data_IF_582546599393
#
_entry.id   IF_582546599393
#
_cell.length_a   1.000
_cell.length_b   1.000
_cell.length_c   1.000
_cell.angle_alpha   90.00
_cell.angle_beta   90.00
_cell.angle_gamma   90.00
#
_symmetry.space_group_name_H-M   'P 1'
#
loop_
_entity.id
_entity.type
_entity.pdbx_description
1 polymer ?
#
# COMPACT_ATOMS: atom_id res chain seq x y z
N UNK A 1 -0.99 20.01 71.20
CA UNK A 1 -1.74 20.09 70.16
C UNK A 1 -1.54 20.61 69.41
N UNK A 2 -0.66 20.08 68.00
CA UNK A 2 0.17 21.18 67.23
C UNK A 2 -1.25 21.01 65.81
N UNK A 3 -1.56 22.18 65.29
CA UNK A 3 -2.21 22.42 64.10
C UNK A 3 -1.67 22.11 63.08
N UNK A 4 -2.55 21.72 62.24
CA UNK A 4 -1.58 21.30 60.40
C UNK A 4 -2.09 22.53 59.75
N UNK A 5 -0.86 23.27 58.83
CA UNK A 5 -0.72 24.15 57.92
C UNK A 5 -1.43 23.29 56.63
N UNK A 6 -2.13 23.14 56.33
CA UNK A 6 -2.42 22.40 54.60
C UNK A 6 -2.63 23.82 53.65
N UNK A 7 -1.72 24.28 52.55
CA UNK A 7 -1.77 25.60 51.51
C UNK A 7 -2.35 24.76 50.79
N UNK A 8 -3.45 24.94 50.91
CA UNK A 8 -4.44 25.52 49.18
C UNK A 8 -3.98 26.16 48.65
N UNK A 9 -4.06 25.65 47.41
CA UNK A 9 -3.30 26.61 45.85
C UNK A 9 -4.89 26.66 45.45
N UNK A 10 -5.47 28.23 45.45
CA UNK A 10 -6.74 28.38 44.41
C UNK A 10 -5.99 29.37 43.31
N UNK A 11 -6.40 28.79 42.37
CA UNK A 11 -6.68 29.34 40.53
C UNK A 11 -7.56 30.52 40.71
N UNK A 12 -7.40 31.18 40.02
CA UNK A 12 -8.45 32.34 39.68
C UNK A 12 -9.43 31.77 38.60
N UNK A 13 -10.67 31.04 38.41
CA UNK A 13 -11.16 31.18 37.06
C UNK A 13 -11.83 32.29 36.52
N UNK A 14 -11.38 32.39 34.97
CA UNK A 14 -11.71 33.74 34.25
C UNK A 14 -13.39 34.55 33.83
N UNK A 15 -13.63 35.38 34.09
CA UNK A 15 -14.89 35.96 34.15
C UNK A 15 -14.99 35.64 32.90
N UNK A 16 -16.73 34.98 32.50
CA UNK A 16 -17.22 34.91 31.04
C UNK A 16 -17.81 36.31 31.14
N UNK A 17 -18.17 36.63 29.69
CA UNK A 17 -18.67 37.55 29.45
C UNK A 17 -20.59 37.09 29.80
N UNK A 18 -21.31 38.21 29.63
CA UNK A 18 -22.95 38.11 29.83
C UNK A 18 -23.60 37.96 28.74
N UNK A 19 -24.24 36.88 28.30
CA UNK A 19 -25.00 36.44 27.08
C UNK A 19 -26.14 37.37 26.86
N UNK A 20 -26.25 38.19 25.68
CA UNK A 20 -27.77 38.63 25.21
C UNK A 20 -29.18 37.25 25.02
N UNK A 21 -30.06 37.60 25.01
CA UNK A 21 -31.59 36.32 25.41
C UNK A 21 -31.64 35.83 24.17
N UNK A 22 -31.73 34.64 23.38
CA UNK A 22 -32.06 33.96 22.90
C UNK A 22 -31.81 32.42 22.60
N UNK A 23 -32.72 31.93 22.35
CA UNK A 23 -32.37 30.60 21.57
C UNK A 23 -31.84 29.23 22.71
N UNK A 24 -32.85 28.42 22.50
CA UNK A 24 -31.91 26.80 23.61
C UNK A 24 -31.75 25.99 22.72
N UNK A 25 -30.35 25.81 22.92
CA UNK A 25 -29.45 24.88 21.84
C UNK A 25 -28.41 24.56 22.99
N UNK A 26 -29.07 23.05 23.17
CA UNK A 26 -27.52 22.04 23.28
C UNK A 26 -26.29 22.17 24.25
N UNK A 27 -26.92 22.33 25.99
CA UNK A 27 -26.28 22.67 26.90
C UNK A 27 -25.31 20.83 26.99
N UNK A 28 -25.62 19.84 26.59
CA UNK A 28 -25.08 18.46 26.03
C UNK A 28 -23.81 18.80 25.15
N UNK A 29 -23.86 19.65 24.74
CA UNK A 29 -22.82 19.95 23.20
C UNK A 29 -20.78 20.38 23.92
N UNK A 30 -21.74 21.48 25.53
CA UNK A 30 -20.92 22.22 25.74
C UNK A 30 -20.13 21.49 26.85
N UNK A 31 -21.11 20.47 27.58
CA UNK A 31 -20.52 19.35 28.35
C UNK A 31 -19.36 18.66 27.49
N UNK A 32 -19.67 18.32 26.18
CA UNK A 32 -19.01 17.09 25.43
C UNK A 32 -17.80 18.03 25.28
N UNK A 33 -17.71 18.82 24.86
CA UNK A 33 -16.20 19.70 24.29
C UNK A 33 -15.56 19.96 25.31
N UNK A 34 -15.88 20.36 26.93
CA UNK A 34 -15.28 20.33 28.18
C UNK A 34 -14.98 18.71 28.48
N UNK A 35 -15.45 17.46 28.38
CA UNK A 35 -15.40 16.23 28.49
C UNK A 35 -14.35 16.05 27.61
N UNK A 36 -13.59 16.14 27.03
CA UNK A 36 -13.22 16.17 25.28
C UNK A 36 -11.51 16.52 25.80
N UNK A 37 -11.30 17.59 26.87
CA UNK A 37 -10.03 18.18 27.70
C UNK A 37 -9.88 18.24 28.52
N UNK A 38 -10.55 17.37 29.73
CA UNK A 38 -10.42 16.97 31.03
C UNK A 38 -10.85 15.69 31.45
N UNK A 39 -10.19 14.50 30.28
CA UNK A 39 -9.89 12.89 30.44
C UNK A 39 -8.68 12.95 31.37
N UNK A 40 -8.51 13.28 32.42
CA UNK A 40 -7.14 12.45 33.19
C UNK A 40 -7.38 11.29 33.44
N UNK A 41 -6.69 10.75 32.36
CA UNK A 41 -6.30 9.65 32.42
C UNK A 41 -5.71 8.73 33.98
N UNK A 42 -5.78 7.73 34.80
CA UNK A 42 -5.31 7.68 35.53
C UNK A 42 -3.90 7.79 35.24
N UNK A 43 -2.43 8.28 35.88
CA UNK A 43 -1.38 8.81 35.72
C UNK A 43 -0.39 7.65 35.27
N UNK A 44 -0.31 6.48 35.04
CA UNK A 44 0.36 5.39 35.07
C UNK A 44 0.40 4.83 33.50
N UNK A 45 -0.38 4.95 32.85
CA UNK A 45 -0.06 4.72 31.43
C UNK A 45 1.02 5.38 29.93
N UNK A 46 0.56 6.60 31.06
CA UNK A 46 0.66 7.87 29.82
C UNK A 46 1.89 7.96 28.98
N UNK A 47 3.04 7.34 29.53
CA UNK A 47 4.38 7.34 28.46
C UNK A 47 4.11 6.56 27.88
N UNK A 48 3.84 5.43 27.43
CA UNK A 48 3.63 4.06 27.02
C UNK A 48 2.49 4.35 25.63
N UNK A 49 1.50 4.51 26.10
CA UNK A 49 0.70 4.74 25.65
C UNK A 49 0.54 6.50 24.16
N UNK A 50 1.14 7.20 25.08
CA UNK A 50 1.68 8.65 23.96
C UNK A 50 3.05 8.08 22.98
N UNK A 51 3.89 7.07 23.60
CA UNK A 51 4.54 7.07 22.57
C UNK A 51 4.14 6.16 21.50
N UNK A 52 2.77 5.21 21.75
CA UNK A 52 2.20 4.54 20.39
C UNK A 52 1.79 5.21 19.86
N UNK A 53 0.52 6.43 20.05
CA UNK A 53 -0.29 7.09 19.91
C UNK A 53 0.72 8.10 18.86
N UNK A 54 1.85 8.71 19.38
CA UNK A 54 2.97 9.34 18.29
C UNK A 54 3.18 8.53 17.37
N UNK A 55 3.95 7.48 17.46
CA UNK A 55 4.23 6.50 16.65
C UNK A 55 3.30 6.66 15.51
N UNK A 56 1.95 6.46 16.00
CA UNK A 56 1.14 5.77 15.09
C UNK A 56 0.18 7.20 13.89
N UNK A 57 0.60 7.89 14.88
CA UNK A 57 0.43 9.49 14.18
C UNK A 57 1.18 9.84 12.84
N UNK A 58 2.52 9.74 13.25
CA UNK A 58 3.52 9.47 12.30
C UNK A 58 3.70 8.47 10.96
N UNK A 59 3.10 7.64 11.72
CA UNK A 59 2.61 6.06 10.89
C UNK A 59 1.77 7.18 9.99
N UNK A 60 0.83 7.09 9.65
CA UNK A 60 -0.09 8.12 9.22
C UNK A 60 -0.19 8.99 8.73
N UNK A 61 0.91 9.83 9.43
CA UNK A 61 1.56 10.54 8.02
C UNK A 61 2.41 11.08 6.86
N UNK A 62 3.13 9.68 7.24
CA UNK A 62 3.79 8.60 6.23
C UNK A 62 3.23 8.18 5.10
N UNK A 63 1.53 7.28 5.50
CA UNK A 63 0.80 6.79 4.70
C UNK A 63 0.22 7.75 3.85
N UNK A 64 0.21 9.22 4.12
CA UNK A 64 -0.18 10.00 3.63
C UNK A 64 0.51 10.85 2.42
N UNK A 65 1.89 10.72 2.58
CA UNK A 65 2.88 11.04 1.48
C UNK A 65 3.00 9.83 0.12
N UNK A 66 2.72 8.56 0.96
CA UNK A 66 2.56 7.19 0.12
C UNK A 66 1.65 6.91 -0.58
N UNK A 67 0.55 7.36 -0.61
CA UNK A 67 -0.55 7.51 -0.86
C UNK A 67 -0.66 8.80 -2.19
N UNK A 68 0.27 9.93 -2.40
CA UNK A 68 0.23 10.89 -2.53
C UNK A 68 1.16 11.08 -3.56
N UNK A 69 2.67 10.30 -3.13
CA UNK A 69 3.96 10.44 -3.76
C UNK A 69 4.77 8.90 -3.69
N UNK A 70 4.53 7.69 -4.70
CA UNK A 70 4.99 6.70 -4.01
C UNK A 70 6.93 6.52 -4.50
N UNK A 71 7.49 7.19 -3.43
CA UNK A 71 8.93 6.66 -3.88
C UNK A 71 9.87 5.52 -3.11
N UNK A 72 10.87 4.80 -3.46
CA UNK A 72 11.54 3.73 -2.97
C UNK A 72 11.63 3.91 -1.24
N UNK A 73 11.98 5.02 -1.14
CA UNK A 73 12.55 5.96 0.44
C UNK A 73 11.41 6.23 0.71
N UNK A 74 10.49 6.73 0.55
CA UNK A 74 8.92 6.73 1.75
C UNK A 74 8.52 5.25 1.68
N UNK A 75 8.22 4.27 0.55
CA UNK A 75 7.99 2.84 0.82
C UNK A 75 9.31 2.38 1.88
N UNK A 76 10.63 2.23 2.26
CA UNK A 76 10.99 1.57 3.10
C UNK A 76 11.46 3.14 4.54
N UNK A 77 10.80 3.84 4.47
CA UNK A 77 10.58 4.60 5.92
C UNK A 77 9.54 3.79 6.31
N UNK A 78 8.18 3.97 5.71
CA UNK A 78 7.29 3.50 5.60
C UNK A 78 6.63 2.07 6.35
N UNK A 79 8.15 1.12 5.71
CA UNK A 79 7.98 -0.64 6.40
C UNK A 79 8.84 -0.33 7.79
N UNK A 80 9.97 0.93 7.97
CA UNK A 80 10.44 1.05 9.35
C UNK A 80 9.91 0.99 10.14
N UNK A 81 8.81 2.55 9.62
CA UNK A 81 7.52 3.06 10.86
C UNK A 81 6.64 2.04 11.42
N UNK A 82 6.39 0.97 10.61
CA UNK A 82 5.55 0.18 10.45
C UNK A 82 5.94 -1.12 11.94
N UNK A 83 7.48 -0.85 11.56
CA UNK A 83 8.57 -1.82 12.87
C UNK A 83 8.18 -1.18 14.02
N UNK A 84 8.66 0.36 13.91
CA UNK A 84 8.38 1.00 15.52
C UNK A 84 6.69 0.95 16.03
N UNK A 85 5.77 1.20 15.13
CA UNK A 85 4.28 1.10 15.72
C UNK A 85 4.32 -0.18 16.27
N UNK A 86 5.26 -1.36 15.56
CA UNK A 86 4.65 -2.77 16.67
C UNK A 86 5.48 -3.23 17.62
N UNK A 87 7.13 -2.68 17.74
CA UNK A 87 7.55 -2.48 19.11
C UNK A 87 7.07 -1.44 20.20
N UNK A 88 6.44 -0.47 20.10
CA UNK A 88 5.89 0.16 21.05
C UNK A 88 4.57 -0.13 21.42
N UNK A 89 3.36 -1.34 20.15
CA UNK A 89 2.80 -1.39 20.89
C UNK A 89 3.45 -3.05 21.56
N UNK A 90 3.96 -3.53 21.49
CA UNK A 90 4.50 -4.68 22.08
C UNK A 90 5.24 -4.57 23.58
N UNK A 91 5.87 -3.28 23.54
CA UNK A 91 6.38 -2.96 24.96
C UNK A 91 5.24 -2.62 25.69
N UNK A 92 3.81 -1.73 24.93
CA UNK A 92 2.74 -1.99 25.58
C UNK A 92 2.11 -2.94 26.65
N UNK A 93 1.68 -3.93 25.40
CA UNK A 93 1.31 -4.90 26.05
C UNK A 93 2.32 -6.19 26.91
N UNK A 94 3.39 -6.22 26.64
CA UNK A 94 4.49 -6.78 27.66
C UNK A 94 4.41 -6.15 29.29
N UNK A 95 3.51 -4.94 29.62
CA UNK A 95 3.84 -3.60 30.82
C UNK A 95 2.87 -4.97 31.74
N UNK A 96 3.45 -4.96 32.91
CA UNK A 96 2.30 -5.59 33.51
C UNK A 96 0.84 -4.76 34.36
N UNK A 97 0.97 -3.57 34.15
CA UNK A 97 -0.27 -3.00 34.22
C UNK A 97 -1.05 -2.68 33.56
N UNK A 98 -0.75 -3.21 31.92
CA UNK A 98 -2.07 -2.78 30.96
C UNK A 98 -2.47 -4.54 30.39
N UNK A 99 -1.16 -5.62 30.99
CA UNK A 99 -2.34 -6.60 31.02
C UNK A 99 -3.58 -7.23 31.89
N UNK A 100 -3.24 -6.37 32.93
CA UNK A 100 -5.25 -5.87 34.03
C UNK A 100 -6.27 -6.18 33.52
N UNK A 101 -5.88 -4.50 32.58
CA UNK A 101 -7.35 -4.04 32.20
C UNK A 101 -7.59 -4.96 30.62
N UNK A 102 -6.83 -5.73 30.19
CA UNK A 102 -7.03 -6.51 28.98
C UNK A 102 -7.12 -7.47 28.99
N UNK A 103 -7.00 -8.34 30.41
CA UNK A 103 -7.74 -9.46 30.88
C UNK A 103 -9.06 -9.20 31.34
N UNK A 104 -9.34 -7.89 31.52
CA UNK A 104 -10.81 -8.12 31.99
C UNK A 104 -11.68 -7.78 30.53
N UNK A 105 -11.11 -7.67 29.28
CA UNK A 105 -11.47 -7.82 28.29
C UNK A 105 -12.18 -9.32 27.68
N UNK A 106 -11.18 -10.23 28.15
CA UNK A 106 -11.19 -11.78 28.38
C UNK A 106 -11.74 -12.19 26.69
N UNK A 107 -13.25 -13.29 27.10
CA UNK A 107 -13.47 -13.43 25.58
C UNK A 107 -14.57 -12.45 24.81
N UNK A 108 -14.30 -11.37 25.09
CA UNK A 108 -15.13 -10.44 24.37
C UNK A 108 -14.96 -10.32 22.78
N UNK A 109 -16.56 -10.10 22.11
CA UNK A 109 -16.16 -9.91 20.23
C UNK A 109 -14.94 -8.88 20.01
N UNK A 110 -14.89 -7.90 20.87
CA UNK A 110 -13.44 -6.84 20.76
C UNK A 110 -12.19 -7.75 20.99
N UNK A 111 -11.99 -8.69 21.92
CA UNK A 111 -10.62 -9.56 21.65
C UNK A 111 -10.52 -10.62 20.83
N UNK A 112 -11.71 -11.39 20.26
CA UNK A 112 -11.43 -12.22 19.39
C UNK A 112 -11.41 -11.88 17.81
N UNK A 113 -11.84 -10.31 17.95
CA UNK A 113 -11.59 -9.79 16.69
C UNK A 113 -10.51 -9.05 16.66
N UNK A 114 -9.40 -8.69 17.52
CA UNK A 114 -8.38 -8.00 17.30
C UNK A 114 -7.03 -9.45 17.46
N UNK A 115 -7.34 -10.50 17.83
CA UNK A 115 -6.36 -12.07 17.43
C UNK A 115 -6.93 -12.44 16.04
N UNK A 116 -8.37 -11.97 15.22
CA UNK A 116 -8.59 -12.19 14.19
C UNK A 116 -7.44 -10.95 13.11
N UNK A 117 -7.18 -9.98 13.84
CA UNK A 117 -6.82 -8.65 12.84
C UNK A 117 -5.65 -8.98 12.63
N UNK A 118 -4.55 -9.37 14.10
CA UNK A 118 -3.73 -9.18 13.87
C UNK A 118 -3.53 -10.78 13.11
N UNK A 119 -3.98 -11.91 12.93
CA UNK A 119 -3.77 -13.18 12.35
C UNK A 119 -3.87 -12.63 10.69
N UNK A 120 -4.95 -12.12 10.06
CA UNK A 120 -5.22 -11.63 8.83
C UNK A 120 -3.69 -10.92 8.43
N UNK A 121 -3.35 -10.03 9.10
CA UNK A 121 -2.01 -9.00 9.29
C UNK A 121 -0.66 -9.75 8.98
N UNK A 122 -0.77 -11.22 9.68
CA UNK A 122 0.41 -11.87 9.60
C UNK A 122 0.07 -12.56 8.44
N UNK A 123 -1.08 -13.08 8.34
CA UNK A 123 -1.39 -13.96 6.72
C UNK A 123 -0.89 -12.77 5.82
N UNK A 124 -1.21 -11.74 5.64
CA UNK A 124 -0.84 -10.73 4.65
C UNK A 124 0.57 -10.06 4.62
N UNK A 125 1.23 -10.27 5.72
CA UNK A 125 3.11 -9.86 5.81
C UNK A 125 3.36 -11.18 5.06
N UNK A 126 3.25 -12.49 5.38
CA UNK A 126 3.26 -13.45 4.77
C UNK A 126 3.15 -14.00 3.13
N UNK A 127 2.02 -13.56 3.25
CA UNK A 127 1.63 -13.51 1.30
C UNK A 127 2.60 -12.85 1.05
N UNK A 128 3.00 -11.34 1.60
CA UNK A 128 3.66 -10.62 1.15
C UNK A 128 5.09 -10.50 1.00
N UNK A 129 5.92 -10.78 1.96
CA UNK A 129 7.20 -11.53 2.10
C UNK A 129 7.31 -12.73 0.74
N UNK A 130 6.43 -13.54 0.41
CA UNK A 130 6.37 -14.76 -0.66
C UNK A 130 6.17 -13.66 -2.22
N UNK A 131 5.78 -12.67 -1.99
CA UNK A 131 5.87 -12.30 -3.16
C UNK A 131 7.01 -11.19 -3.33
N UNK A 132 7.24 -10.49 -2.60
CA UNK A 132 8.52 -9.94 -2.42
C UNK A 132 10.10 -10.66 -3.63
N UNK A 133 9.90 -12.19 -2.14
CA UNK A 133 11.05 -12.84 -3.26
C UNK A 133 11.05 -13.38 -4.34
N UNK A 134 9.74 -13.29 -4.96
CA UNK A 134 9.25 -13.42 -6.62
C UNK A 134 10.01 -11.91 -7.08
N UNK A 135 9.21 -11.10 -6.85
CA UNK A 135 9.91 -9.73 -7.57
C UNK A 135 10.93 -9.63 -7.50
N UNK A 136 12.11 -9.72 -6.36
CA UNK A 136 13.48 -9.71 -6.53
C UNK A 136 13.89 -10.48 -6.99
N UNK A 137 13.73 -11.93 -7.61
CA UNK A 137 14.36 -13.23 -8.49
C UNK A 137 13.69 -12.12 -9.88
N UNK A 138 12.74 -11.95 -10.25
CA UNK A 138 11.89 -11.05 -11.21
C UNK A 138 12.72 -9.71 -12.02
N UNK A 139 13.48 -9.22 -10.56
CA UNK A 139 14.24 -7.56 -10.75
C UNK A 139 15.43 -7.95 -11.49
N UNK A 140 16.22 -9.03 -10.59
CA UNK A 140 17.24 -9.59 -10.90
C UNK A 140 17.76 -9.96 -11.99
N UNK A 141 16.81 -10.77 -12.75
CA UNK A 141 16.41 -11.08 -14.22
C UNK A 141 16.03 -9.90 -15.05
N UNK A 142 15.62 -8.89 -15.06
CA UNK A 142 15.44 -8.12 -16.06
C UNK A 142 16.45 -6.86 -15.80
N UNK A 143 17.48 -6.86 -14.83
CA UNK A 143 18.53 -6.08 -14.68
C UNK A 143 19.43 -6.96 -15.15
N UNK A 144 19.85 -8.40 -15.30
CA UNK A 144 20.93 -9.00 -16.03
C UNK A 144 20.91 -8.90 -17.69
N UNK A 145 19.08 -8.78 -18.01
CA UNK A 145 18.84 -9.42 -19.36
C UNK A 145 19.14 -7.79 -19.64
N UNK A 146 19.12 -7.08 -18.96
CA UNK A 146 19.39 -5.53 -19.57
C UNK A 146 21.04 -5.02 -19.78
N UNK A 147 21.63 -5.71 -18.66
CA UNK A 147 22.98 -5.64 -18.80
C UNK A 147 23.92 -6.59 -20.24
N UNK A 148 23.14 -7.89 -20.42
CA UNK A 148 23.45 -8.46 -21.48
C UNK A 148 22.76 -8.27 -22.54
N UNK A 149 21.91 -6.95 -22.81
CA UNK A 149 21.29 -6.91 -24.38
C UNK A 149 20.54 -7.47 -24.81
N UNK A 150 19.69 -8.78 -24.10
CA UNK A 150 19.08 -9.56 -24.44
C UNK A 150 17.41 -9.00 -24.53
N UNK A 151 16.79 -8.30 -25.31
CA UNK A 151 15.60 -7.88 -25.50
C UNK A 151 14.15 -8.64 -25.51
N UNK A 152 14.56 -10.45 -25.69
CA UNK A 152 13.72 -11.11 -25.63
C UNK A 152 13.48 -11.51 -24.46
N UNK A 153 14.73 -11.79 -23.58
CA UNK A 153 14.24 -11.58 -22.11
C UNK A 153 14.21 -10.68 -21.02
N UNK A 154 14.55 -9.66 -21.43
CA UNK A 154 13.82 -8.37 -21.18
C UNK A 154 12.70 -8.33 -21.13
N UNK A 155 11.95 -8.50 -22.42
CA UNK A 155 10.52 -8.43 -22.65
C UNK A 155 9.31 -9.57 -21.52
N UNK A 156 10.20 -10.74 -21.50
CA UNK A 156 9.49 -11.64 -20.75
C UNK A 156 9.44 -11.57 -19.31
N UNK A 157 10.85 -11.06 -18.72
CA UNK A 157 11.18 -10.37 -17.38
C UNK A 157 10.32 -9.23 -16.88
N UNK A 158 9.98 -8.34 -18.25
CA UNK A 158 9.04 -7.24 -17.53
C UNK A 158 7.66 -7.22 -17.96
N UNK A 159 7.21 -8.28 -18.36
CA UNK A 159 5.89 -9.06 -18.35
C UNK A 159 5.30 -9.92 -17.18
N UNK A 160 6.45 -10.30 -16.22
CA UNK A 160 6.36 -11.37 -15.55
C UNK A 160 6.20 -10.51 -13.83
N UNK A 161 7.78 -9.57 -14.32
CA UNK A 161 7.49 -8.70 -13.15
C UNK A 161 5.92 -7.67 -12.86
N UNK A 162 5.42 -7.43 -14.20
CA UNK A 162 4.48 -6.59 -14.06
C UNK A 162 3.34 -7.63 -13.44
N UNK A 163 3.34 -8.55 -13.86
CA UNK A 163 2.30 -9.64 -13.49
C UNK A 163 2.17 -9.75 -11.87
N UNK A 164 3.71 -10.39 -11.56
CA UNK A 164 4.26 -10.02 -9.45
C UNK A 164 3.79 -9.32 -9.18
N UNK A 165 3.82 -7.71 -9.78
CA UNK A 165 3.46 -6.41 -9.15
C UNK A 165 2.09 -6.59 -8.86
N UNK A 166 1.01 -7.26 -9.85
CA UNK A 166 0.16 -7.04 -9.86
C UNK A 166 -1.00 -8.04 -8.88
N UNK A 167 -0.08 -8.93 -7.83
CA UNK A 167 -0.92 -9.61 -6.95
C UNK A 167 -0.73 -9.17 -5.82
N UNK A 168 0.26 -7.72 -5.15
CA UNK A 168 0.58 -7.05 -4.33
C UNK A 168 -0.85 -6.43 -4.07
N UNK A 169 -1.67 -5.42 -4.90
CA UNK A 169 -2.72 -4.85 -4.34
C UNK A 169 -4.04 -5.62 -4.11
N UNK A 170 -3.89 -6.80 -4.16
CA UNK A 170 -4.99 -8.08 -3.72
C UNK A 170 -4.77 -8.41 -2.54
N UNK A 171 -3.04 -8.09 -1.87
CA UNK A 171 -2.83 -8.30 -0.71
C UNK A 171 -2.65 -6.97 0.57
N UNK A 172 -2.73 -5.97 -0.35
CA UNK A 172 -2.82 -5.12 -0.18
C UNK A 172 -4.34 -4.69 0.64
N UNK A 173 -5.39 -5.11 -0.16
CA UNK A 173 -6.46 -5.07 -0.27
C UNK A 173 -7.14 -6.14 1.34
N UNK A 174 -6.34 -7.04 1.31
CA UNK A 174 -6.60 -7.82 2.82
C UNK A 174 -6.15 -7.13 3.76
N UNK A 175 -5.18 -6.78 3.36
CA UNK A 175 -4.39 -5.96 4.68
C UNK A 175 -5.63 -4.86 5.28
N UNK A 176 -5.85 -4.17 4.28
CA UNK A 176 -7.15 -2.85 4.29
C UNK A 176 -8.21 -3.58 5.10
N UNK A 177 -8.68 -4.53 4.58
CA UNK A 177 -9.98 -5.33 5.16
C UNK A 177 -9.78 -5.21 6.94
N UNK A 178 -8.88 -4.88 7.12
CA UNK A 178 -8.66 -5.13 8.41
C UNK A 178 -8.80 -3.41 9.16
N UNK A 179 -8.40 -2.37 8.67
CA UNK A 179 -8.67 -0.96 9.01
C UNK A 179 -10.31 -0.81 8.42
N UNK A 180 -10.76 -1.71 7.51
CA UNK A 180 -12.09 -0.69 7.00
C UNK A 180 -13.23 -1.02 7.38
N UNK A 181 -12.89 -2.33 8.62
CA UNK A 181 -14.44 -2.69 9.65
C UNK A 181 -14.09 -1.92 11.07
N UNK A 182 -15.42 -1.09 11.25
CA UNK A 182 -15.66 -0.51 12.28
C UNK A 182 -15.89 -1.59 13.60
N UNK A 183 -14.65 -1.49 14.70
CA UNK A 183 -14.36 -2.38 15.93
C UNK A 183 -15.88 -2.30 16.65
N UNK A 184 -16.20 -3.30 17.00
CA UNK A 184 -17.42 -3.73 17.89
C UNK A 184 -17.69 -2.76 19.25
N UNK A 185 -18.32 -2.60 19.44
CA UNK A 185 -18.51 -1.75 20.64
C UNK A 185 -17.81 -2.62 21.68
N UNK A 186 -17.57 -1.92 22.86
CA UNK A 186 -16.63 -2.44 24.10
C UNK A 186 -17.36 -2.62 25.13
N UNK A 187 -17.54 -3.84 25.68
CA UNK A 187 -18.56 -4.19 26.78
C UNK A 187 -18.47 -3.17 27.93
N UNK A 188 -20.34 -2.91 27.94
CA UNK A 188 -20.76 -1.69 28.84
C UNK A 188 -20.06 -1.40 30.01
N UNK A 189 -19.79 -2.67 30.95
CA UNK A 189 -19.20 -2.37 32.30
C UNK A 189 -17.68 -2.10 31.73
N UNK A 190 -16.81 -2.08 31.10
CA UNK A 190 -15.50 -1.91 31.68
C UNK A 190 -15.10 -0.52 31.60
N UNK A 191 -13.78 -0.74 33.26
CA UNK A 191 -13.72 0.58 33.26
C UNK A 191 -12.60 1.50 32.22
N UNK A 192 -12.90 2.54 32.35
CA UNK A 192 -12.11 3.59 31.25
C UNK A 192 -10.82 3.41 31.26
N UNK A 193 -9.54 2.83 32.11
CA UNK A 193 -8.34 2.44 32.04
C UNK A 193 -8.68 1.73 30.27
N UNK A 194 -9.34 0.29 30.82
CA UNK A 194 -9.30 -0.82 29.98
C UNK A 194 -9.96 -0.15 28.61
N UNK A 195 -11.02 0.45 28.58
CA UNK A 195 -11.67 1.05 27.18
C UNK A 195 -10.65 1.85 26.46
N UNK A 196 -9.65 2.89 27.14
CA UNK A 196 -8.83 3.45 26.60
C UNK A 196 -7.38 2.51 26.00
N UNK A 197 -6.83 1.43 26.60
CA UNK A 197 -5.95 0.44 26.59
C UNK A 197 -6.60 -0.20 25.33
N UNK A 198 -7.83 -1.21 24.92
CA UNK A 198 -8.26 -1.34 23.98
C UNK A 198 -8.34 -0.79 22.75
N UNK A 199 -8.67 0.71 23.17
CA UNK A 199 -9.00 1.54 21.86
C UNK A 199 -7.43 1.86 20.93
N UNK A 200 -6.54 2.40 22.26
CA UNK A 200 -5.25 2.37 21.34
C UNK A 200 -4.74 1.04 21.02
N UNK A 201 -4.78 -0.13 21.34
CA UNK A 201 -4.70 -1.31 20.53
C UNK A 201 -5.69 -1.22 19.30
N UNK A 202 -6.72 -1.62 19.48
CA UNK A 202 -7.69 -1.20 17.90
C UNK A 202 -6.40 0.12 17.25
N UNK A 203 -6.31 1.07 17.33
CA UNK A 203 -6.40 2.28 16.49
C UNK A 203 -4.59 1.98 15.79
N UNK A 204 -3.67 1.18 16.75
CA UNK A 204 -2.57 1.09 16.63
C UNK A 204 -3.03 -0.22 15.25
N UNK A 205 -3.67 -1.24 15.51
CA UNK A 205 -3.96 -2.55 14.75
C UNK A 205 -4.37 -1.60 13.47
N UNK A 206 -5.50 -1.05 13.57
CA UNK A 206 -5.93 -0.19 12.34
C UNK A 206 -4.80 0.50 11.31
N UNK A 207 -3.92 1.23 11.98
CA UNK A 207 -3.02 2.40 11.66
C UNK A 207 -1.83 1.06 10.97
N UNK A 208 -1.65 0.04 11.40
CA UNK A 208 -0.51 -0.63 10.84
C UNK A 208 -1.65 -1.27 9.62
N UNK A 209 -2.64 -1.69 9.70
CA UNK A 209 -3.20 -2.42 8.12
C UNK A 209 -3.10 -0.99 7.41
N UNK A 210 -3.61 -0.10 7.66
CA UNK A 210 -3.45 1.02 6.65
C UNK A 210 -2.11 1.05 5.72
N UNK A 211 -1.00 1.26 6.86
CA UNK A 211 -0.12 1.33 6.44
C UNK A 211 0.90 -0.16 5.58
N UNK A 212 0.78 -0.57 6.24
CA UNK A 212 0.84 -2.08 5.73
C UNK A 212 0.70 -2.72 3.36
N UNK A 213 -1.38 -1.85 3.40
CA UNK A 213 -1.73 -1.50 2.37
C UNK A 213 -0.74 -0.48 1.44
N UNK A 214 -0.65 0.32 2.11
CA UNK A 214 0.34 1.63 1.31
C UNK A 214 1.63 1.26 0.80
N UNK A 215 2.53 0.30 2.16
CA UNK A 215 3.61 -0.15 1.56
C UNK A 215 3.77 -1.10 0.26
N UNK A 216 2.25 -2.30 0.51
CA UNK A 216 2.49 -3.16 -0.55
C UNK A 216 2.15 -2.64 -1.59
N UNK A 217 0.65 -1.64 -1.84
CA UNK A 217 0.47 -0.46 -3.23
C UNK A 217 1.85 0.42 -3.53
N UNK A 218 3.03 0.43 -2.69
CA UNK A 218 3.97 1.26 -3.29
C UNK A 218 5.12 0.52 -4.02
N UNK A 219 4.93 -0.69 -3.13
CA UNK A 219 6.13 -1.81 -3.77
C UNK A 219 5.62 -2.06 -5.20
N UNK A 220 4.04 -2.74 -5.41
CA UNK A 220 3.44 -2.44 -6.80
C UNK A 220 3.69 -1.58 -7.60
N UNK A 221 3.06 -0.15 -7.26
CA UNK A 221 3.85 1.00 -8.42
C UNK A 221 5.27 0.52 -8.46
N UNK A 222 6.28 0.64 -7.95
CA UNK A 222 7.62 0.67 -8.35
C UNK A 222 7.85 -0.50 -9.76
N UNK A 223 7.55 -1.50 -8.69
CA UNK A 223 7.34 -2.70 -10.09
C UNK A 223 6.98 -2.59 -11.10
N UNK A 224 5.59 -2.09 -11.24
CA UNK A 224 5.06 -1.58 -12.61
C UNK A 224 5.94 -0.55 -12.95
N UNK A 225 6.37 0.64 -12.92
CA UNK A 225 7.11 1.44 -12.84
C UNK A 225 8.44 1.21 -13.56
N UNK A 226 9.48 0.52 -12.72
CA UNK A 226 10.60 -0.52 -13.35
C UNK A 226 9.92 -1.11 -15.13
N UNK A 227 8.87 -2.24 -14.90
CA UNK A 227 8.42 -2.93 -15.52
C UNK A 227 8.05 -2.18 -16.60
N UNK A 228 7.97 -1.10 -16.77
CA UNK A 228 7.84 -0.13 -17.88
C UNK A 228 8.81 0.54 -19.10
N UNK A 229 10.36 0.17 -18.67
CA UNK A 229 10.89 1.26 -18.52
C UNK A 229 11.95 0.76 -19.90
N UNK A 230 11.72 -0.37 -20.79
CA UNK A 230 12.10 -0.82 -21.91
C UNK A 230 11.41 -1.80 -23.02
N UNK A 231 9.95 -1.65 -22.65
CA UNK A 231 8.80 -1.94 -23.40
C UNK A 231 8.58 -1.68 -24.32
N UNK A 232 8.94 -1.01 -25.46
CA UNK A 232 9.11 -0.39 -26.40
C UNK A 232 9.66 -1.53 -27.27
N UNK A 233 9.34 -2.61 -26.63
CA UNK A 233 10.36 -3.70 -28.11
C UNK A 233 9.26 -3.37 -28.82
N UNK A 234 9.60 -3.12 -30.55
CA UNK A 234 8.86 -3.51 -31.43
C UNK A 234 8.62 -4.40 -31.57
N UNK A 235 7.45 -4.89 -31.22
CA UNK A 235 7.08 -5.82 -31.24
C UNK A 235 5.57 -5.40 -31.87
N UNK A 236 6.24 -6.40 -33.96
CA UNK A 236 5.23 -5.98 -34.87
C UNK A 236 3.88 -6.40 -33.39
N UNK A 237 2.96 -5.75 -34.17
CA UNK A 237 1.51 -5.98 -33.49
C UNK A 237 0.93 -7.30 -33.91
N UNK A 238 0.49 -8.02 -32.71
CA UNK A 238 0.23 -9.24 -32.89
C UNK A 238 -1.55 -9.76 -33.96
N UNK A 239 -1.47 -9.16 -34.53
CA UNK A 239 -2.61 -8.79 -35.77
C UNK A 239 -1.36 -9.40 -37.16
N UNK A 240 -0.10 -8.49 -37.67
CA UNK A 240 0.89 -9.05 -38.29
C UNK A 240 1.38 -10.55 -38.14
N UNK A 241 0.92 -11.71 -39.22
CA UNK A 241 2.05 -12.88 -39.95
C UNK A 241 3.02 -12.13 -39.71
N UNK A 242 4.16 -13.26 -39.91
CA UNK A 242 5.41 -13.19 -39.57
C UNK A 242 5.56 -13.66 -41.19
N UNK A 243 6.68 -12.88 -41.65
CA UNK A 243 6.61 -13.23 -43.13
C UNK A 243 7.49 -14.22 -43.26
N UNK A 244 6.96 -15.71 -43.04
CA UNK A 244 7.96 -16.65 -43.13
C UNK A 244 6.98 -17.83 -43.47
N UNK A 245 6.52 -18.13 -45.02
CA UNK A 245 5.44 -19.20 -45.57
C UNK A 245 5.18 -18.29 -47.16
N UNK A 246 6.10 -18.17 -47.77
CA UNK A 246 5.69 -18.63 -49.56
C UNK A 246 6.41 -19.32 -50.14
N UNK A 247 6.35 -20.87 -49.98
CA UNK A 247 6.07 -21.92 -50.82
C UNK A 247 5.43 -23.19 -50.31
N UNK A 248 4.85 -23.55 -51.55
CA UNK A 248 3.72 -24.39 -51.22
C UNK A 248 2.52 -24.26 -50.81
N UNK A 249 1.16 -25.23 -51.45
CA UNK A 249 1.40 -25.54 -52.68
C UNK A 249 -0.67 -25.66 -53.20
N UNK A 250 -0.97 -26.36 -54.30
CA UNK A 250 -1.79 -25.89 -54.77
C UNK A 250 -3.08 -27.02 -53.82
N UNK A 251 -4.56 -27.36 -54.52
CA UNK A 251 -5.70 -27.66 -53.56
C UNK A 251 -6.60 -28.57 -53.91
N UNK A 252 -6.64 -28.98 -52.54
CA UNK A 252 -8.35 -29.93 -52.77
C UNK A 252 -8.79 -31.75 -52.90
N UNK A 253 -9.17 -32.04 -52.32
CA UNK A 253 -9.68 -33.23 -52.55
C UNK A 253 -10.74 -33.59 -51.88
N UNK A 254 -12.16 -33.35 -51.85
CA UNK A 254 -13.22 -34.24 -51.75
C UNK A 254 -13.50 -34.55 -50.00
N UNK A 255 -14.45 -34.44 -49.66
CA UNK A 255 -15.86 -34.34 -49.04
C UNK A 255 -16.47 -35.49 -48.35
N UNK A 256 -17.73 -35.44 -47.71
CA UNK A 256 -18.67 -34.50 -47.38
C UNK A 256 -19.22 -34.92 -45.84
N UNK A 257 -20.01 -33.61 -45.20
CA UNK A 257 -21.04 -34.01 -44.04
C UNK A 257 -20.67 -34.44 -43.08
N UNK A 258 -21.62 -33.82 -42.09
CA UNK A 258 -22.91 -33.86 -41.30
C UNK A 258 -23.14 -32.62 -40.92
N UNK A 259 -24.43 -32.20 -40.83
CA UNK A 259 -25.51 -31.52 -40.65
C UNK A 259 -26.62 -31.82 -39.31
N UNK A 260 -26.61 -30.60 -38.16
CA UNK A 260 -27.52 -30.14 -37.63
C UNK A 260 -27.70 -28.92 -37.27
N UNK A 261 -29.57 -27.79 -37.64
CA UNK A 261 -29.81 -27.08 -37.73
C UNK A 261 -30.71 -27.17 -36.64
N UNK A 262 -31.32 -26.39 -35.34
CA UNK A 262 -32.49 -26.17 -34.95
C UNK A 262 -32.21 -25.30 -33.79
N UNK A 263 -32.94 -23.92 -34.88
CA UNK A 263 -33.98 -23.16 -34.19
C UNK A 263 -33.80 -21.94 -32.59
N UNK A 264 -33.30 -21.03 -33.27
CA UNK A 264 -33.64 -20.09 -32.12
C UNK A 264 -34.81 -19.31 -32.08
N UNK A 265 -35.89 -18.97 -31.35
CA UNK A 265 -35.41 -17.36 -30.88
C UNK A 265 -35.44 -17.14 -29.62
N UNK A 266 -34.72 -15.71 -29.15
CA UNK A 266 -34.89 -14.23 -29.17
C UNK A 266 -35.17 -13.97 -28.04
N UNK A 267 -34.45 -12.80 -27.14
CA UNK A 267 -34.47 -12.00 -26.68
C UNK A 267 -33.80 -10.76 -26.13
N UNK A 268 -34.20 -9.90 -26.46
CA UNK A 268 -33.08 -8.76 -26.16
C UNK A 268 -31.19 -8.66 -26.22
N UNK A 269 -30.65 -7.50 -26.97
CA UNK A 269 -29.45 -7.22 -27.46
C UNK A 269 -29.25 -5.91 -27.11
N UNK A 270 -28.28 -4.83 -27.28
CA UNK A 270 -26.78 -5.25 -27.27
C UNK A 270 -25.93 -4.93 -26.38
N UNK A 271 -24.93 -4.91 -26.58
CA UNK A 271 -23.55 -4.24 -27.78
C UNK A 271 -22.17 -4.87 -26.89
N UNK A 272 -20.90 -5.57 -27.48
CA UNK A 272 -19.46 -5.35 -27.66
C UNK A 272 -19.30 -4.96 -28.82
N UNK A 273 -18.95 -3.89 -28.47
CA UNK A 273 -17.50 -3.03 -30.04
C UNK A 273 -17.01 -2.09 -29.88
N UNK A 274 -16.14 -1.71 -30.40
CA UNK A 274 -15.63 -0.29 -30.59
C UNK A 274 -14.36 -0.24 -29.63
N UNK A 275 -13.81 -1.28 -29.04
CA UNK A 275 -12.33 -0.70 -28.52
C UNK A 275 -11.03 -0.82 -29.69
N UNK A 276 -10.95 -1.18 -30.64
CA UNK A 276 -9.99 -1.69 -31.54
C UNK A 276 -10.13 -0.09 -32.43
N UNK A 277 -11.28 0.77 -33.06
CA UNK A 277 -11.00 2.08 -33.35
C UNK A 277 -10.39 2.97 -32.77
N UNK A 278 -10.38 2.60 -31.17
CA UNK A 278 -9.67 4.00 -30.05
C UNK A 278 -8.36 3.57 -30.07
N UNK A 279 -7.81 2.29 -30.42
CA UNK A 279 -6.37 2.07 -30.18
C UNK A 279 -6.05 2.21 -31.63
N UNK A 280 -6.57 2.11 -32.77
CA UNK A 280 -5.88 2.38 -34.02
C UNK A 280 -5.64 3.66 -34.50
N UNK A 281 -6.80 4.83 -33.41
CA UNK A 281 -7.29 6.11 -33.40
C UNK A 281 -5.85 6.53 -32.85
N UNK A 282 -4.97 6.11 -31.65
CA UNK A 282 -3.97 6.44 -30.39
C UNK A 282 -3.25 5.59 -31.33
N UNK A 283 -2.54 4.67 -31.64
CA UNK A 283 -1.41 4.32 -32.93
C UNK A 283 -1.26 5.39 -34.17
N UNK A 284 -2.01 5.92 -34.54
CA UNK A 284 -2.21 6.79 -35.83
C UNK A 284 -2.05 8.17 -35.18
N UNK A 285 -2.51 8.73 -34.45
CA UNK A 285 -1.96 9.78 -33.48
C UNK A 285 -0.69 9.59 -32.58
N UNK A 286 -0.14 8.26 -32.37
CA UNK A 286 1.68 8.36 -32.09
C UNK A 286 2.46 8.20 -33.04
N UNK A 287 1.85 7.69 -34.32
CA UNK A 287 2.26 7.46 -35.46
C UNK A 287 3.00 9.23 -35.95
N UNK A 288 1.77 10.22 -36.12
CA UNK A 288 1.91 11.27 -36.62
C UNK A 288 2.65 12.03 -35.47
N UNK A 289 2.57 11.83 -34.32
CA UNK A 289 3.58 12.45 -33.53
C UNK A 289 5.04 12.07 -33.69
N UNK A 290 5.43 10.77 -34.11
CA UNK A 290 7.00 10.23 -34.18
C UNK A 290 6.98 11.46 -35.59
N UNK A 291 6.28 11.03 -36.61
CA UNK A 291 6.60 11.79 -37.90
C UNK A 291 6.75 13.42 -37.92
N UNK A 292 6.11 14.06 -37.12
CA UNK A 292 6.28 15.41 -36.60
C UNK A 292 7.34 15.81 -35.69
N UNK A 293 7.91 14.90 -34.88
CA UNK A 293 9.28 14.69 -34.21
C UNK A 293 10.69 14.82 -34.83
N UNK A 294 10.32 13.74 -35.60
CA UNK A 294 11.69 13.59 -36.70
C UNK A 294 11.83 14.85 -37.93
N UNK A 295 10.71 15.28 -38.17
CA UNK A 295 10.55 16.57 -39.06
C UNK A 295 11.04 18.02 -38.28
N UNK A 296 11.01 17.99 -36.77
CA UNK A 296 11.35 18.63 -35.89
C UNK A 296 13.21 18.59 -35.84
N UNK A 297 13.80 17.42 -35.57
CA UNK A 297 14.67 17.08 -35.43
C UNK A 297 15.76 17.58 -36.55
N UNK A 298 14.89 17.14 -38.21
CA UNK A 298 15.65 17.31 -39.10
C UNK A 298 15.99 19.22 -39.50
N UNK A 299 14.74 19.26 -39.07
CA UNK A 299 15.07 21.12 -39.38
C UNK A 299 15.62 21.79 -38.57
N UNK A 300 15.56 20.87 -36.77
CA UNK A 300 16.71 21.36 -36.35
C UNK A 300 17.86 21.16 -36.42
N UNK A 301 18.56 20.30 -37.03
CA UNK A 301 19.65 19.68 -37.72
C UNK A 301 20.17 20.68 -39.26
N UNK A 302 19.01 20.81 -39.70
CA UNK A 302 19.62 21.80 -40.84
C UNK A 302 20.09 23.25 -40.24
N UNK A 303 19.26 23.79 -39.09
CA UNK A 303 19.34 25.54 -38.52
C UNK A 303 20.68 25.13 -37.81
N UNK A 304 21.36 24.27 -37.02
CA UNK A 304 22.02 24.43 -36.48
C UNK A 304 23.57 24.20 -37.07
N UNK A 305 23.56 23.55 -38.44
CA UNK A 305 24.93 23.33 -39.26
C UNK A 305 25.63 24.54 -39.40
N UNK A 306 25.84 25.70 -38.77
CA UNK A 306 26.01 26.96 -38.64
C UNK A 306 26.93 27.61 -37.43
N UNK A 307 26.87 26.70 -36.43
CA UNK A 307 27.96 26.69 -35.07
C UNK A 307 28.78 25.64 -34.78
N UNK A 308 29.84 25.95 -35.02
CA UNK A 308 30.68 24.28 -34.21
C UNK A 308 30.52 24.03 -32.50
N UNK A 309 29.84 23.48 -32.17
CA UNK A 309 29.12 22.70 -30.84
C UNK A 309 29.60 21.88 -30.75
N UNK A 310 30.89 21.38 -29.72
CA UNK A 310 30.94 20.38 -29.18
C UNK A 310 30.56 20.07 -28.09
N UNK A 311 29.17 19.49 -28.43
CA UNK A 311 28.30 19.11 -27.22
C UNK A 311 27.84 17.55 -28.07
N UNK A 312 28.22 17.14 -27.38
CA UNK A 312 28.09 15.38 -27.46
C UNK A 312 26.25 14.98 -27.16
N UNK A 313 25.25 14.91 -28.07
CA UNK A 313 24.13 15.12 -28.02
C UNK A 313 23.89 13.24 -27.47
N UNK A 314 23.66 13.14 -26.55
CA UNK A 314 23.56 11.79 -25.96
C UNK A 314 22.13 11.20 -26.56
N UNK A 315 22.56 10.01 -27.32
CA UNK A 315 21.58 9.05 -27.91
C UNK A 315 20.60 8.74 -27.03
N UNK A 316 19.05 9.20 -27.35
CA UNK A 316 17.79 8.77 -27.06
C UNK A 316 17.80 7.90 -26.08
N UNK A 317 18.65 6.73 -27.11
CA UNK A 317 18.19 5.09 -26.67
C UNK A 317 19.52 4.84 -25.38
N UNK A 318 20.31 5.29 -25.32
CA UNK A 318 21.35 5.43 -24.27
C UNK A 318 20.88 5.95 -23.11
N UNK A 319 19.99 7.04 -23.37
CA UNK A 319 19.12 7.64 -21.93
C UNK A 319 18.51 7.10 -21.63
N UNK A 320 17.17 6.44 -22.57
CA UNK A 320 16.16 5.38 -22.08
C UNK A 320 16.98 4.20 -21.58
N UNK A 321 18.12 3.44 -21.70
CA UNK A 321 18.92 3.02 -21.35
C UNK A 321 19.52 2.82 -19.75
N UNK A 322 19.61 4.11 -19.64
CA UNK A 322 20.23 4.94 -18.19
C UNK A 322 18.97 4.55 -17.08
N UNK A 323 17.69 5.18 -17.56
CA UNK A 323 16.77 5.73 -17.10
C UNK A 323 15.67 4.42 -16.66
N UNK A 324 16.46 3.21 -17.07
CA UNK A 324 15.30 2.05 -17.04
C UNK A 324 16.43 1.19 -15.98
N UNK A 325 17.61 1.37 -16.07
CA UNK A 325 18.98 1.13 -15.11
C UNK A 325 18.81 1.17 -13.30
N UNK A 326 18.11 2.62 -13.21
CA UNK A 326 17.90 3.45 -12.64
C UNK A 326 16.47 3.14 -11.87
N UNK A 327 15.54 2.81 -12.88
CA UNK A 327 14.40 2.13 -11.85
C UNK A 327 14.38 0.46 -11.25
N UNK A 328 15.12 0.06 -12.50
CA UNK A 328 15.48 -1.49 -12.25
C UNK A 328 16.48 -1.59 -10.56
N UNK A 329 17.32 -0.64 -10.01
CA UNK A 329 17.86 0.12 -9.25
C UNK A 329 17.29 0.22 -8.15
N UNK A 330 16.27 1.32 -8.22
CA UNK A 330 15.59 2.09 -7.04
C UNK A 330 14.54 0.74 -6.78
N UNK A 331 13.87 0.01 -7.63
CA UNK A 331 13.03 -1.19 -6.65
C UNK A 331 13.62 -1.82 -6.56
N UNK A 332 15.21 -2.50 -6.66
CA UNK A 332 16.00 -3.35 -5.89
C UNK A 332 16.23 -2.84 -4.60
N UNK A 333 16.60 -1.94 -4.50
CA UNK A 333 16.99 -1.14 -2.95
C UNK A 333 15.49 -1.43 -2.08
N UNK A 334 14.48 -0.58 -2.36
CA UNK A 334 13.60 -0.62 -1.98
C UNK A 334 12.92 -2.09 -1.74
N UNK A 335 13.15 -3.12 -2.43
CA UNK A 335 12.55 -5.07 -1.98
C UNK A 335 13.28 -4.77 -1.21
N UNK A 336 14.96 -4.59 -0.99
CA UNK A 336 15.88 -4.91 0.20
C UNK A 336 15.14 -4.43 1.38
N UNK A 337 15.51 -2.88 1.38
CA UNK A 337 15.25 -2.66 2.68
C UNK A 337 13.62 -2.78 3.29
N UNK A 338 12.79 -2.86 2.18
CA UNK A 338 11.33 -3.46 2.83
C UNK A 338 11.15 -5.44 3.46
N UNK A 339 12.37 -6.16 2.81
CA UNK A 339 12.64 -7.33 2.95
C UNK A 339 13.30 -7.47 4.59
N UNK A 340 13.93 -6.15 4.87
CA UNK A 340 15.26 -6.34 6.26
C UNK A 340 14.18 -6.00 7.02
N UNK A 341 12.91 -5.05 6.81
CA UNK A 341 12.21 -4.83 7.95
C UNK A 341 10.86 -5.79 7.98
N UNK A 342 10.81 -6.36 7.06
CA UNK A 342 9.46 -7.51 6.48
C UNK A 342 9.65 -8.37 7.73
N UNK A 343 10.49 -9.24 7.81
CA UNK A 343 10.62 -9.99 8.79
C UNK A 343 10.06 -10.04 10.37
N UNK A 344 10.99 -8.78 11.07
CA UNK A 344 11.32 -8.26 12.18
C UNK A 344 9.11 -7.56 11.99
N UNK A 345 8.41 -7.11 11.49
CA UNK A 345 7.41 -6.93 11.15
C UNK A 345 6.57 -7.97 11.47
N UNK A 346 6.60 -8.85 10.34
CA UNK A 346 5.84 -10.16 10.37
C UNK A 346 6.07 -11.10 11.92
N UNK A 347 7.29 -11.33 12.41
CA UNK A 347 6.98 -11.47 13.78
C UNK A 347 6.80 -10.93 14.63
N UNK A 348 7.00 -9.61 14.35
CA UNK A 348 6.39 -8.63 15.64
C UNK A 348 4.38 -8.86 15.78
N UNK A 349 4.04 -9.36 14.48
CA UNK A 349 2.59 -9.40 14.53
C UNK A 349 2.10 -10.76 14.94
N UNK A 350 3.11 -11.94 14.69
CA UNK A 350 2.81 -12.80 15.64
C UNK A 350 3.11 -13.00 16.62
N UNK A 351 3.69 -12.39 17.64
CA UNK A 351 4.32 -12.35 19.08
C UNK A 351 3.11 -11.17 19.34
N UNK A 352 2.75 -10.12 18.91
CA UNK A 352 1.27 -9.47 19.38
C UNK A 352 0.39 -10.49 19.84
N UNK A 353 0.28 -11.03 18.85
CA UNK A 353 -0.82 -11.88 18.57
C UNK A 353 -1.03 -13.37 20.10
N UNK A 354 0.41 -13.45 20.02
CA UNK A 354 0.81 -14.40 21.16
C UNK A 354 0.25 -13.99 22.42
N UNK A 355 1.01 -12.87 22.16
CA UNK A 355 1.00 -12.10 23.59
C UNK A 355 -0.44 -11.49 24.41
N UNK A 356 -1.39 -11.21 23.15
CA UNK A 356 -2.97 -10.91 23.56
C UNK A 356 -3.56 -12.48 23.44
N UNK A 357 -3.41 -13.18 23.25
CA UNK A 357 -3.70 -15.07 23.34
C UNK A 357 -3.31 -15.12 24.71
N UNK A 358 -2.45 -14.99 25.23
CA UNK A 358 -1.79 -15.23 27.14
C UNK A 358 -2.80 -14.18 28.04
N UNK A 359 -2.72 -13.15 27.50
CA UNK A 359 -3.49 -11.83 28.18
C UNK A 359 -4.81 -12.25 28.14
N UNK A 360 -5.59 -12.83 27.05
CA UNK A 360 -7.11 -12.80 27.18
C UNK A 360 -7.34 -14.18 27.91
N UNK A 361 -6.69 -15.32 27.63
CA UNK A 361 -6.91 -16.42 28.07
C UNK A 361 -5.68 -16.89 28.95
N UNK A 362 -5.85 -16.19 30.08
CA UNK A 362 -4.66 -16.89 31.22
C UNK A 362 -5.01 -17.94 31.51
N UNK A 363 -4.20 -19.25 30.94
CA UNK A 363 -4.19 -20.33 31.37
C UNK A 363 -4.61 -20.64 32.77
N UNK A 364 -5.40 -21.29 33.46
CA UNK A 364 -6.04 -21.84 34.68
C UNK A 364 -4.54 -22.72 34.88
N UNK A 365 -3.21 -22.38 35.59
CA UNK A 365 -2.55 -23.29 36.18
C UNK A 365 -2.35 -22.69 37.90
#
# INVERSE_FOLDING_TARGET
>A
MVAGFRRTISFPAPKSPTPPAGGAATATAKSAAYRARSASLPCRFHPLVLQLDDDVADLRALVGRLVSQASAEAVAEGAEQLGRVLVSLSDLLHHPQAQEPLRRLGRSPLAERLLDDFLRLADAHGSFRSALVALAALQAEARAALRREEPARLASAARALRRSGRDLPRIASAARAVAAKAPPAPPADLPADAAAIAAAVVDAAAAVASASAAVFSGVSCLSVAAATARVEVEAPPCWMPSPAGRFGSTPSGTTPRHVIVTTRPASACPVPRVWWVADLMRWMSRAKRRSAKRQHTENAAAASASRPQMDAAVDPEELERKTAFERLDNLGRCIADVESSGEKVFRALVNTRVSLLNILSPAAF
#
